data_IF_203141845654
#
_entry.id   IF_203141845654
#
_cell.length_a   1.000
_cell.length_b   1.000
_cell.length_c   1.000
_cell.angle_alpha   90.00
_cell.angle_beta   90.00
_cell.angle_gamma   90.00
#
_symmetry.space_group_name_H-M   'P 1'
#
loop_
_entity.id
_entity.type
_entity.pdbx_description
1 polymer ?
#
# COMPACT_ATOMS: atom_id res chain seq x y z
N UNK A 1 12.35 33.39 4.44
CA UNK A 1 11.55 32.59 4.21
C UNK A 1 11.76 31.49 4.87
N UNK A 2 9.81 31.47 5.89
CA UNK A 2 10.61 30.73 7.18
C UNK A 2 10.37 29.31 6.41
N UNK A 3 10.91 28.49 6.39
CA UNK A 3 10.63 26.57 6.64
C UNK A 3 9.43 26.77 7.77
N UNK A 4 8.57 26.21 7.68
CA UNK A 4 7.42 25.94 8.22
C UNK A 4 7.84 24.32 8.63
N UNK A 5 8.11 23.75 9.84
CA UNK A 5 8.28 22.52 10.20
C UNK A 5 7.30 21.65 10.04
N UNK A 6 7.04 20.67 9.06
CA UNK A 6 6.11 20.46 9.19
C UNK A 6 6.25 19.28 10.32
N UNK A 7 5.70 19.27 11.57
CA UNK A 7 5.46 18.16 12.31
C UNK A 7 5.27 17.14 12.08
N UNK A 8 5.69 16.08 12.06
CA UNK A 8 5.07 15.02 11.89
C UNK A 8 4.60 14.84 13.37
N UNK A 9 2.49 14.37 13.27
CA UNK A 9 1.98 13.85 14.50
C UNK A 9 3.08 13.07 15.23
N UNK A 10 2.77 13.32 16.63
CA UNK A 10 3.64 12.70 17.67
C UNK A 10 2.70 11.27 17.72
N UNK A 11 3.59 10.22 17.17
CA UNK A 11 3.20 8.96 17.42
C UNK A 11 3.31 8.74 19.05
N UNK A 12 1.56 8.74 19.26
CA UNK A 12 0.80 7.65 20.73
C UNK A 12 1.64 6.78 20.89
N UNK A 13 1.62 6.52 22.29
CA UNK A 13 1.82 5.46 21.99
C UNK A 13 1.05 3.72 21.94
N UNK A 14 1.92 2.82 21.71
CA UNK A 14 1.34 1.37 21.72
C UNK A 14 0.24 1.35 20.48
N UNK A 15 0.07 0.92 19.10
CA UNK A 15 -0.22 0.79 17.89
C UNK A 15 0.53 0.81 17.04
N UNK A 16 0.33 -0.20 16.90
CA UNK A 16 1.16 -0.79 15.40
C UNK A 16 0.72 0.13 13.91
N UNK A 17 1.53 1.40 13.54
CA UNK A 17 0.85 1.74 12.26
C UNK A 17 0.50 0.47 10.92
N UNK A 18 -0.93 1.14 10.26
CA UNK A 18 -0.91 0.11 9.62
C UNK A 18 -0.51 0.32 8.29
N UNK A 19 -0.21 -0.96 7.54
CA UNK A 19 0.32 -0.76 6.31
C UNK A 19 -0.60 -0.51 5.22
N UNK A 20 -0.31 0.28 4.28
CA UNK A 20 -0.58 0.46 2.81
C UNK A 20 -0.14 0.32 2.13
N UNK A 21 -0.22 -0.52 1.03
CA UNK A 21 0.38 -1.23 -0.35
C UNK A 21 -0.06 -0.20 -1.33
N UNK A 22 1.22 0.35 -1.99
CA UNK A 22 1.29 1.58 -3.07
C UNK A 22 0.85 0.81 -4.43
N UNK A 23 -0.10 0.10 -5.07
CA UNK A 23 -0.19 -0.58 -6.40
C UNK A 23 -0.38 0.58 -7.46
N UNK A 24 0.40 0.44 -8.16
CA UNK A 24 0.32 0.89 -9.67
C UNK A 24 1.42 0.46 -10.79
N UNK A 25 1.08 1.03 -12.00
CA UNK A 25 2.03 0.54 -13.36
C UNK A 25 3.66 1.40 -13.00
N UNK A 26 4.52 0.07 -13.00
CA UNK A 26 5.90 -0.21 -12.79
C UNK A 26 6.39 0.14 -13.89
N UNK A 27 6.45 -0.78 -14.91
CA UNK A 27 7.14 -1.07 -15.80
C UNK A 27 6.41 -0.51 -17.22
N UNK A 28 7.01 0.39 -18.14
CA UNK A 28 6.83 1.05 -18.65
C UNK A 28 7.79 1.25 -20.22
N UNK A 29 7.21 1.61 -21.62
CA UNK A 29 8.07 1.27 -23.04
C UNK A 29 9.30 1.91 -23.02
N UNK A 30 9.40 2.95 -21.79
CA UNK A 30 11.14 3.59 -22.02
C UNK A 30 11.23 4.40 -20.32
N UNK A 31 12.36 4.31 -20.32
CA UNK A 31 13.09 4.68 -18.73
C UNK A 31 12.49 6.19 -18.04
N UNK A 32 12.21 7.32 -18.84
CA UNK A 32 11.68 8.28 -18.82
C UNK A 32 10.43 8.06 -17.88
N UNK A 33 9.37 6.87 -18.76
CA UNK A 33 8.17 6.65 -18.44
C UNK A 33 8.09 6.02 -16.79
N UNK A 34 9.17 5.38 -16.69
CA UNK A 34 9.15 4.38 -15.09
C UNK A 34 9.29 5.15 -14.52
N UNK A 35 10.55 6.41 -14.55
CA UNK A 35 10.39 7.07 -13.21
C UNK A 35 9.41 8.50 -13.00
N UNK A 36 8.56 8.38 -14.35
CA UNK A 36 7.62 9.01 -13.81
C UNK A 36 6.38 8.13 -13.25
N UNK A 37 6.09 6.83 -13.48
CA UNK A 37 5.24 5.92 -12.43
C UNK A 37 6.13 5.76 -11.13
N UNK A 38 6.98 5.82 -10.93
CA UNK A 38 8.16 6.04 -9.81
C UNK A 38 7.20 7.03 -8.90
N UNK A 39 7.68 8.37 -9.43
CA UNK A 39 7.16 9.51 -9.03
C UNK A 39 6.07 9.53 -8.49
N UNK A 40 4.79 9.36 -9.35
CA UNK A 40 3.66 8.82 -9.40
C UNK A 40 3.08 8.35 -7.90
N UNK A 41 3.64 7.11 -7.71
CA UNK A 41 3.15 5.87 -6.87
C UNK A 41 4.26 6.42 -5.65
N UNK A 42 5.30 7.41 -5.73
CA UNK A 42 6.01 8.22 -4.32
C UNK A 42 4.67 9.61 -3.97
N UNK A 43 4.16 10.21 -5.09
CA UNK A 43 3.21 11.21 -4.47
C UNK A 43 1.76 10.48 -3.58
N UNK A 44 1.69 9.33 -4.25
CA UNK A 44 0.51 8.63 -3.41
C UNK A 44 0.54 8.06 -2.15
N UNK A 45 1.67 7.51 -2.07
CA UNK A 45 2.55 7.24 -0.72
C UNK A 45 2.66 7.90 0.35
N UNK A 46 3.14 9.40 -0.13
CA UNK A 46 3.34 10.77 0.83
C UNK A 46 1.79 10.65 1.03
N UNK A 47 0.99 11.06 0.52
CA UNK A 47 -0.45 11.79 0.90
C UNK A 47 -1.56 10.29 1.88
N UNK A 48 -0.89 9.34 1.44
CA UNK A 48 -0.89 7.94 2.69
C UNK A 48 -0.53 8.12 3.95
N UNK A 49 1.21 8.48 3.99
CA UNK A 49 1.71 8.62 5.08
C UNK A 49 0.73 10.04 5.69
N UNK A 50 0.85 11.25 5.10
CA UNK A 50 -0.26 12.08 5.86
C UNK A 50 -1.34 11.68 6.32
N UNK A 51 -2.05 10.58 5.75
CA UNK A 51 -3.21 10.13 6.38
C UNK A 51 -3.25 9.30 7.94
N UNK A 52 -1.77 9.02 8.28
CA UNK A 52 -1.13 8.12 9.54
C UNK A 52 -0.75 6.62 9.26
N UNK A 53 -0.22 6.39 7.61
CA UNK A 53 -0.37 5.02 6.98
C UNK A 53 1.26 4.85 7.16
N UNK A 54 1.60 3.76 7.55
CA UNK A 54 2.87 3.26 6.90
C UNK A 54 2.45 2.70 5.25
N UNK A 55 3.53 3.58 4.29
CA UNK A 55 3.12 3.18 3.06
C UNK A 55 4.16 2.54 2.70
N UNK A 56 3.70 0.99 1.83
CA UNK A 56 4.75 0.61 1.26
C UNK A 56 4.68 0.99 0.09
N UNK A 57 6.47 1.02 -1.06
CA UNK A 57 5.75 1.76 -1.88
C UNK A 57 7.19 1.11 -2.55
N UNK A 58 6.05 -0.09 -3.50
CA UNK A 58 6.96 -1.28 -4.48
C UNK A 58 8.06 -0.24 -5.15
N UNK A 59 7.45 0.30 -6.08
CA UNK A 59 8.36 1.14 -6.96
C UNK A 59 9.40 2.42 -6.97
N UNK A 60 9.25 2.59 -4.97
CA UNK A 60 10.44 2.72 -4.58
C UNK A 60 11.18 1.93 -3.68
N UNK A 61 10.92 0.52 -3.00
CA UNK A 61 11.51 0.09 -2.33
C UNK A 61 12.58 -1.04 -2.92
N UNK A 62 12.11 -1.65 -4.27
CA UNK A 62 12.15 -2.45 -4.99
C UNK A 62 12.70 -1.55 -6.72
N UNK A 63 13.11 -0.22 -6.68
CA UNK A 63 13.00 0.78 -8.08
C UNK A 63 14.67 0.36 -8.19
N UNK A 64 14.82 -0.17 -9.61
CA UNK A 64 15.83 -0.20 -10.35
C UNK A 64 17.47 -1.10 -9.55
N UNK A 65 16.64 -1.89 -8.30
CA UNK A 65 17.06 -3.41 -8.47
C UNK A 65 17.07 -4.39 -9.28
N UNK A 66 16.30 -4.32 -10.21
CA UNK A 66 16.20 -5.60 -11.56
C UNK A 66 17.74 -4.66 -12.07
N UNK A 67 18.11 -3.95 -12.54
CA UNK A 67 18.73 -2.68 -12.91
C UNK A 67 20.81 -3.61 -12.25
N UNK A 68 20.74 -4.02 -11.13
CA UNK A 68 21.89 -4.03 -10.31
C UNK A 68 21.77 -6.11 -10.39
N UNK A 69 20.76 -6.66 -10.73
CA UNK A 69 20.62 -8.28 -10.10
C UNK A 69 19.59 -8.28 -11.38
N UNK A 70 20.56 -8.37 -12.55
CA UNK A 70 20.09 -8.43 -14.09
C UNK A 70 20.05 -10.43 -13.82
N UNK A 71 20.35 -10.94 -12.96
CA UNK A 71 19.85 -12.75 -13.45
C UNK A 71 18.55 -13.48 -12.08
N UNK A 72 18.47 -12.25 -11.80
CA UNK A 72 17.46 -12.82 -10.82
C UNK A 72 15.78 -12.50 -11.76
N UNK A 73 15.19 -13.34 -11.56
CA UNK A 73 13.90 -13.16 -13.09
C UNK A 73 12.69 -12.39 -12.58
N UNK A 74 12.17 -11.93 -13.88
CA UNK A 74 11.06 -10.80 -13.35
C UNK A 74 10.26 -11.64 -12.43
N UNK A 75 9.79 -12.80 -12.19
CA UNK A 75 8.46 -13.58 -11.50
C UNK A 75 9.05 -13.56 -10.14
N UNK A 76 9.97 -13.31 -10.08
CA UNK A 76 10.70 -13.02 -8.61
C UNK A 76 10.51 -11.72 -7.64
N UNK A 77 10.82 -10.63 -8.48
CA UNK A 77 10.11 -9.26 -7.86
C UNK A 77 8.14 -9.29 -8.20
N UNK A 78 8.05 -9.98 -9.41
CA UNK A 78 6.35 -9.90 -8.90
C UNK A 78 6.23 -10.68 -7.76
N UNK A 79 6.29 -11.82 -7.70
CA UNK A 79 5.88 -12.53 -6.31
C UNK A 79 6.36 -11.75 -5.00
N UNK A 80 7.70 -11.62 -4.50
CA UNK A 80 8.69 -10.75 -4.00
C UNK A 80 7.29 -9.46 -3.11
N UNK A 81 6.77 -8.69 -4.45
CA UNK A 81 6.34 -7.44 -3.99
C UNK A 81 4.53 -7.80 -3.99
N UNK A 82 4.84 -8.84 -4.51
CA UNK A 82 2.82 -8.99 -3.91
C UNK A 82 3.22 -9.90 -2.48
N UNK A 83 3.68 -10.73 -2.39
CA UNK A 83 4.29 -11.34 -1.14
C UNK A 83 3.66 -9.81 0.31
N UNK A 84 4.89 -8.82 0.13
CA UNK A 84 4.51 -7.53 0.44
C UNK A 84 3.23 -6.90 0.73
N UNK A 85 2.58 -7.54 -0.30
CA UNK A 85 0.95 -6.75 -0.56
C UNK A 85 0.51 -8.11 0.39
N UNK A 86 0.48 -9.07 0.35
CA UNK A 86 -0.09 -9.91 1.37
C UNK A 86 -0.48 -9.67 2.91
N UNK A 87 1.01 -9.09 3.38
CA UNK A 87 1.13 -8.61 4.67
C UNK A 87 1.01 -7.48 4.40
N UNK A 88 -0.12 -6.79 4.09
CA UNK A 88 -0.37 -4.96 4.06
C UNK A 88 -1.63 -5.30 4.68
N UNK A 89 -1.97 -3.95 5.31
CA UNK A 89 -3.46 -4.32 5.99
C UNK A 89 -4.86 -3.66 4.75
N UNK A 90 -3.95 -2.79 3.96
CA UNK A 90 -5.13 -2.46 2.58
C UNK A 90 -4.24 -1.81 1.61
N UNK A 91 -4.93 -1.89 0.18
CA UNK A 91 -4.05 -1.79 -0.73
C UNK A 91 -4.72 -0.40 -1.52
N UNK A 92 -3.95 0.53 -1.93
CA UNK A 92 -4.06 2.02 -2.35
C UNK A 92 -3.57 2.33 -3.53
N UNK A 93 -4.57 2.26 -4.77
CA UNK A 93 -3.75 2.29 -6.22
C UNK A 93 -3.55 3.83 -6.62
N UNK A 94 -2.83 3.56 -7.78
CA UNK A 94 -1.99 5.36 -8.09
C UNK A 94 -2.97 5.40 -8.91
N UNK A 95 -2.76 6.64 -10.18
CA UNK A 95 -3.51 6.72 -11.56
C UNK A 95 -2.80 6.13 -12.91
N UNK A 96 -3.71 5.48 -13.37
CA UNK A 96 -3.27 4.78 -14.45
C UNK A 96 -3.13 3.02 -14.23
N UNK A 97 -3.77 2.93 -12.91
CA UNK A 97 -3.54 1.42 -12.86
C UNK A 97 -4.21 0.18 -13.78
N UNK A 98 -5.47 1.32 -14.54
CA UNK A 98 -6.19 0.19 -15.44
C UNK A 98 -5.44 -0.22 -16.17
N UNK A 99 -4.24 0.36 -16.67
CA UNK A 99 -3.46 -0.71 -17.79
C UNK A 99 -2.40 -1.14 -17.60
N UNK A 100 -1.85 -1.52 -16.38
CA UNK A 100 -1.29 -2.16 -16.07
C UNK A 100 -1.84 -4.13 -15.27
N UNK A 101 -1.15 -5.18 -15.74
CA UNK A 101 -1.21 -6.20 -15.51
C UNK A 101 -0.81 -6.63 -14.51
N UNK A 102 0.39 -6.04 -13.85
CA UNK A 102 0.69 -6.84 -13.02
C UNK A 102 -0.40 -6.00 -11.35
N UNK A 103 -1.21 -4.87 -11.58
CA UNK A 103 -1.51 -4.38 -10.45
C UNK A 103 -3.16 -4.34 -10.75
N UNK A 104 -3.26 -5.33 -11.64
CA UNK A 104 -4.82 -6.01 -11.59
C UNK A 104 -4.66 -7.46 -10.86
N UNK A 105 -3.64 -8.29 -11.22
CA UNK A 105 -3.15 -9.45 -10.31
C UNK A 105 -2.93 -9.23 -8.76
N UNK A 106 -2.58 -7.94 -8.08
CA UNK A 106 -2.39 -7.41 -7.52
C UNK A 106 -4.00 -7.16 -6.65
N UNK A 107 -4.41 -6.37 -7.18
CA UNK A 107 -6.17 -6.60 -7.07
C UNK A 107 -6.56 -7.83 -7.20
N UNK A 108 -6.55 -8.73 -8.20
CA UNK A 108 -7.69 -10.03 -7.84
C UNK A 108 -6.89 -10.53 -6.06
N UNK A 109 -5.51 -10.55 -6.37
CA UNK A 109 -5.26 -11.16 -4.75
C UNK A 109 -5.87 -10.49 -3.41
N UNK A 110 -5.35 -9.09 -3.28
CA UNK A 110 -6.10 -8.46 -2.56
C UNK A 110 -7.72 -8.73 -2.33
N UNK A 111 -8.05 -8.54 -3.20
CA UNK A 111 -10.19 -9.08 -2.79
C UNK A 111 -10.07 -10.68 -2.67
N UNK A 112 -9.54 -11.52 -2.90
CA UNK A 112 -9.43 -12.86 -3.00
C UNK A 112 -8.98 -13.06 -1.17
N UNK A 113 -8.30 -12.23 -1.00
CA UNK A 113 -7.42 -12.37 0.67
C UNK A 113 -8.82 -11.73 1.68
N UNK A 114 -9.39 -10.59 1.28
CA UNK A 114 -9.95 -9.83 1.74
C UNK A 114 -10.04 -8.42 2.39
N UNK A 115 -8.72 -8.20 1.47
CA UNK A 115 -7.82 -7.47 2.19
C UNK A 115 -8.29 -6.15 1.20
N UNK A 116 -8.60 -5.00 1.71
CA UNK A 116 -9.32 -3.64 1.04
C UNK A 116 -8.74 -3.07 0.16
N UNK A 117 -9.10 -2.69 -0.89
CA UNK A 117 -8.41 -1.69 -2.11
C UNK A 117 -9.27 -0.49 -2.39
N UNK A 118 -8.77 0.46 -1.76
CA UNK A 118 -8.88 1.73 -2.27
C UNK A 118 -8.47 2.42 -3.83
N UNK A 119 -9.14 2.67 -4.61
CA UNK A 119 -8.96 3.13 -5.67
C UNK A 119 -8.30 4.49 -6.37
N UNK A 120 -8.23 5.62 -5.29
CA UNK A 120 -7.78 6.50 -4.76
C UNK A 120 -7.58 7.05 -3.26
N UNK A 121 -6.20 7.66 -3.11
CA UNK A 121 -5.59 7.98 -1.43
C UNK A 121 -6.85 8.95 -1.37
N UNK A 122 -7.78 9.79 -2.01
CA UNK A 122 -8.84 10.63 -1.60
C UNK A 122 -9.66 9.80 -0.87
N UNK A 123 -9.66 8.02 -0.70
CA UNK A 123 -10.79 7.25 -0.47
C UNK A 123 -10.27 6.23 0.30
N UNK A 124 -9.00 6.68 0.60
CA UNK A 124 -8.23 6.06 1.74
C UNK A 124 -8.55 6.66 3.57
N UNK A 125 -9.42 5.73 4.16
CA UNK A 125 -9.37 6.72 5.09
C UNK A 125 -8.16 7.06 6.14
N UNK A 126 -8.49 7.92 7.19
CA UNK A 126 -7.14 7.82 8.28
C UNK A 126 -6.89 6.61 8.99
N UNK A 127 -5.73 6.48 9.12
CA UNK A 127 -5.09 5.10 10.13
C UNK A 127 -6.12 5.08 11.08
N UNK A 128 -6.10 5.92 11.61
CA UNK A 128 -6.57 5.53 13.28
C UNK A 128 -8.15 5.28 13.03
N UNK A 129 -9.04 6.01 12.04
CA UNK A 129 -10.50 5.17 11.57
C UNK A 129 -10.45 3.60 11.22
N UNK A 130 -9.60 3.61 10.22
CA UNK A 130 -9.49 1.91 10.31
C UNK A 130 -8.59 1.09 10.92
N UNK A 131 -8.08 1.28 12.44
CA UNK A 131 -7.61 0.44 13.05
C UNK A 131 -9.29 0.25 13.60
N UNK A 132 -10.10 1.81 14.20
CA UNK A 132 -11.08 1.41 15.01
C UNK A 132 -11.82 0.53 14.46
N UNK A 133 -12.14 0.23 13.04
CA UNK A 133 -12.62 -0.57 12.36
C UNK A 133 -12.85 -1.66 12.72
N UNK A 134 -11.40 -2.38 12.73
CA UNK A 134 -10.95 -3.27 12.57
C UNK A 134 -11.19 -3.98 14.21
N UNK A 135 -10.54 -2.98 15.41
CA UNK A 135 -10.75 -3.74 16.70
C UNK A 135 -12.43 -3.84 16.48
N UNK A 136 -13.59 -3.23 16.18
CA UNK A 136 -14.67 -3.32 16.45
C UNK A 136 -15.20 -4.48 15.79
N UNK A 137 -14.34 -5.01 14.70
CA UNK A 137 -14.74 -6.29 13.91
C UNK A 137 -14.83 -7.35 14.29
N UNK A 138 -13.34 -7.07 15.20
CA UNK A 138 -12.73 -8.20 15.81
C UNK A 138 -13.49 -9.23 16.97
N UNK A 139 -13.82 -7.63 17.85
CA UNK A 139 -14.68 -7.37 19.01
C UNK A 139 -15.61 -8.49 18.72
N UNK A 140 -16.73 -7.99 17.57
CA UNK A 140 -18.07 -8.17 17.09
C UNK A 140 -17.70 -10.03 17.10
N UNK A 141 -16.77 -10.31 16.36
CA UNK A 141 -16.32 -11.68 16.08
C UNK A 141 -16.59 -12.60 17.60
N UNK A 142 -15.50 -12.03 18.10
CA UNK A 142 -15.27 -12.58 19.31
C UNK A 142 -16.56 -12.67 20.71
N UNK A 143 -17.62 -11.78 20.50
CA UNK A 143 -18.43 -11.83 21.25
C UNK A 143 -19.63 -12.98 20.40
N UNK A 144 -19.78 -13.15 19.54
CA UNK A 144 -20.37 -13.95 19.09
C UNK A 144 -20.25 -15.66 19.26
N UNK A 145 -19.03 -15.62 19.30
CA UNK A 145 -18.29 -16.99 19.54
C UNK A 145 -18.22 -17.63 21.05
N UNK A 146 -19.26 -16.31 21.76
CA UNK A 146 -19.01 -16.83 23.65
C UNK A 146 -20.89 -16.91 23.37
N UNK A 147 -21.28 -16.89 22.67
CA UNK A 147 -22.61 -16.94 23.06
C UNK A 147 -23.40 -18.80 22.82
N UNK A 148 -23.35 -19.58 23.82
CA UNK A 148 -23.75 -20.97 23.72
C UNK A 148 -25.10 -21.22 22.56
N UNK A 149 -24.63 -22.36 21.53
CA UNK A 149 -25.78 -23.38 21.24
C UNK A 149 -25.85 -24.15 22.43
#
# INVERSE_FOLDING_TARGET
>A
MGTQERTLPRLVASTSLPVVYVAGPYRAGNRARVTLNIQSARAVGLLAIEKGWSALIPHANTGDLDLFAPTIPDEFWLEATLELMRRSDAVVLVPGHEASAGTRAEIAEACRLGIPVYYAVKELPLAAHFKLQQQRQQEAERGYRLEPT
#
